data_IF_087625994170
#
_entry.id   IF_087625994170
#
_cell.length_a   1.000
_cell.length_b   1.000
_cell.length_c   1.000
_cell.angle_alpha   90.00
_cell.angle_beta   90.00
_cell.angle_gamma   90.00
#
_symmetry.space_group_name_H-M   'P 1'
#
loop_
_entity.id
_entity.type
_entity.pdbx_description
1 polymer ?
#
# COMPACT_ATOMS: atom_id res chain seq x y z
N UNK A 1 25.16 -20.89 5.21
CA UNK A 1 23.78 -20.57 5.21
C UNK A 1 23.71 -18.91 4.50
N UNK A 2 23.50 -18.57 3.59
CA UNK A 2 22.95 -17.88 2.17
C UNK A 2 23.08 -16.13 2.85
N UNK A 3 23.86 -15.45 2.39
CA UNK A 3 24.02 -14.04 2.84
C UNK A 3 22.58 -13.56 2.26
N UNK A 4 21.89 -13.20 3.30
CA UNK A 4 20.26 -12.56 2.91
C UNK A 4 20.23 -11.61 2.27
N UNK A 5 19.78 -12.22 1.49
CA UNK A 5 19.28 -10.95 0.14
C UNK A 5 18.07 -10.00 1.14
N UNK A 6 18.99 -8.79 1.81
CA UNK A 6 17.62 -8.31 2.26
C UNK A 6 17.01 -7.15 1.16
N UNK A 7 16.07 -7.67 0.73
CA UNK A 7 14.87 -7.47 0.22
C UNK A 7 14.18 -6.42 0.81
N UNK A 8 14.57 -5.03 -0.10
CA UNK A 8 13.98 -3.58 0.30
C UNK A 8 13.74 -3.69 -0.83
N UNK A 9 12.25 -2.64 -1.48
CA UNK A 9 11.46 -1.76 -1.91
C UNK A 9 10.80 -0.67 -1.20
N UNK A 10 11.07 0.68 -2.07
CA UNK A 10 9.96 1.60 -1.81
C UNK A 10 9.06 1.89 -2.91
N UNK A 11 7.72 2.42 -2.43
CA UNK A 11 6.67 2.47 -2.37
C UNK A 11 6.00 3.70 -2.46
N UNK A 12 6.07 4.81 -3.43
CA UNK A 12 5.69 5.64 -3.83
C UNK A 12 3.71 5.94 -3.52
N UNK A 13 3.26 6.21 -2.89
CA UNK A 13 1.52 5.85 -2.65
C UNK A 13 1.20 7.11 -2.37
N UNK A 14 -0.12 7.85 -2.84
CA UNK A 14 -0.99 8.76 -2.24
C UNK A 14 -2.06 8.16 -1.86
N UNK A 15 -2.11 8.74 -0.44
CA UNK A 15 -2.96 8.38 -0.07
C UNK A 15 -4.38 9.21 0.08
N UNK A 16 -5.30 9.01 -0.48
CA UNK A 16 -7.20 9.57 -0.79
C UNK A 16 -7.56 9.30 0.57
N UNK A 17 -7.47 10.43 1.42
CA UNK A 17 -8.64 9.98 2.65
C UNK A 17 -10.84 10.07 2.14
N UNK A 18 -11.29 9.55 2.99
CA UNK A 18 -12.75 9.77 2.95
C UNK A 18 -13.16 8.71 1.41
N UNK A 19 -12.42 7.70 1.70
CA UNK A 19 -12.68 6.90 0.71
C UNK A 19 -13.98 5.80 0.74
N UNK A 20 -15.02 5.58 0.29
CA UNK A 20 -15.89 4.77 0.65
C UNK A 20 -15.69 3.44 1.03
N UNK A 21 -14.45 2.96 0.51
CA UNK A 21 -14.00 1.86 0.42
C UNK A 21 -12.30 1.84 0.77
N UNK A 22 -11.39 1.16 1.62
CA UNK A 22 -10.17 0.63 1.58
C UNK A 22 -9.84 -0.15 0.46
N UNK A 23 -8.93 0.24 -0.31
CA UNK A 23 -8.60 -0.19 -1.43
C UNK A 23 -6.83 0.31 -2.07
N UNK A 24 -5.85 -0.01 -3.01
CA UNK A 24 -4.63 0.17 -3.43
C UNK A 24 -5.30 0.40 -4.84
N UNK A 25 -4.94 0.93 -5.51
CA UNK A 25 -5.39 1.10 -7.42
C UNK A 25 -3.79 1.53 -7.60
N UNK A 26 -3.83 1.85 -8.59
CA UNK A 26 -2.70 2.39 -9.80
C UNK A 26 -3.44 3.54 -10.66
N UNK A 27 -2.66 4.65 -10.66
CA UNK A 27 -3.68 6.32 -11.68
C UNK A 27 -2.98 5.66 -13.05
N UNK A 28 -3.64 6.41 -14.16
CA UNK A 28 -3.03 6.31 -15.57
C UNK A 28 -1.60 6.45 -15.52
N UNK A 29 -1.07 7.46 -14.64
CA UNK A 29 0.16 7.30 -14.83
C UNK A 29 1.54 6.55 -13.98
N UNK A 30 0.76 5.50 -13.06
CA UNK A 30 1.65 4.40 -13.31
C UNK A 30 1.62 4.66 -11.30
N UNK A 31 1.16 5.70 -10.92
CA UNK A 31 1.29 5.90 -9.26
C UNK A 31 0.10 5.23 -8.17
N UNK A 32 0.96 4.63 -7.39
CA UNK A 32 -0.30 4.11 -6.40
C UNK A 32 -0.92 5.02 -5.88
N UNK A 33 -2.10 4.53 -5.37
CA UNK A 33 -3.47 5.76 -4.73
C UNK A 33 -4.02 4.57 -3.62
N UNK A 34 -3.61 4.83 -2.59
CA UNK A 34 -4.37 4.50 -1.14
C UNK A 34 -5.50 4.66 -0.80
N UNK A 35 -6.94 4.48 -1.10
CA UNK A 35 -7.77 4.83 -0.70
C UNK A 35 -8.11 4.52 0.67
N UNK A 36 -8.28 5.22 1.79
CA UNK A 36 -8.45 4.78 3.23
C UNK A 36 -9.95 5.47 3.48
N UNK A 37 -10.49 4.65 4.39
CA UNK A 37 -11.81 5.52 4.81
C UNK A 37 -11.34 6.05 5.90
N UNK A 38 -10.08 6.23 6.65
CA UNK A 38 -9.93 6.90 8.02
C UNK A 38 -9.68 8.12 7.54
N UNK A 39 -9.69 9.43 8.22
CA UNK A 39 -9.90 10.57 8.37
C UNK A 39 -8.44 10.96 8.30
N UNK A 40 -8.11 12.19 7.51
CA UNK A 40 -6.42 12.32 7.33
C UNK A 40 -5.87 13.14 8.73
N UNK A 41 -6.30 12.56 9.99
CA UNK A 41 -5.85 12.86 11.07
C UNK A 41 -4.53 12.29 11.52
N UNK A 42 -3.71 12.71 12.33
CA UNK A 42 -2.32 12.48 12.70
C UNK A 42 -2.25 10.92 12.84
N UNK A 43 -1.35 10.15 12.35
CA UNK A 43 -1.29 8.87 12.12
C UNK A 43 -2.41 8.17 11.87
N UNK A 44 -3.58 8.33 11.79
CA UNK A 44 -4.50 7.42 11.59
C UNK A 44 -4.35 6.56 9.73
N UNK A 45 -4.44 7.81 8.89
CA UNK A 45 -3.95 6.92 7.69
C UNK A 45 -2.64 6.28 7.50
N UNK A 46 -1.77 6.51 8.26
CA UNK A 46 -0.60 5.71 8.19
C UNK A 46 -0.83 4.40 8.86
N UNK A 47 -1.41 4.07 10.08
CA UNK A 47 -1.99 3.10 10.45
C UNK A 47 -2.55 2.14 9.32
N UNK A 48 -3.46 3.04 8.76
CA UNK A 48 -4.90 2.26 7.86
C UNK A 48 -3.88 1.97 7.08
N UNK A 49 -2.88 2.78 5.98
CA UNK A 49 -1.72 2.42 5.20
C UNK A 49 -1.25 0.89 5.43
N UNK A 50 -0.19 1.32 6.22
CA UNK A 50 0.39 -0.08 6.70
C UNK A 50 -0.54 -1.51 6.85
N UNK A 51 -1.58 -0.91 7.79
CA UNK A 51 -2.49 -2.14 7.96
C UNK A 51 -3.24 -2.93 6.54
N UNK A 52 -3.10 -1.72 5.52
CA UNK A 52 -3.76 -2.34 4.21
C UNK A 52 -2.13 -3.03 3.44
N UNK A 53 -1.16 -2.47 3.36
CA UNK A 53 0.42 -3.18 2.77
C UNK A 53 0.67 -4.68 3.31
N UNK A 54 0.24 -4.49 4.88
CA UNK A 54 0.50 -5.48 5.80
C UNK A 54 -0.44 -6.89 5.20
N UNK A 55 -1.57 -6.41 4.97
CA UNK A 55 -2.86 -7.70 4.72
C UNK A 55 -2.46 -7.98 3.72
N UNK A 56 -2.09 -7.15 2.47
CA UNK A 56 -2.18 -7.20 1.37
C UNK A 56 -0.73 -8.37 0.84
N UNK A 57 0.45 -8.10 1.34
CA UNK A 57 1.78 -8.58 1.00
C UNK A 57 1.84 -9.59 1.98
N UNK A 58 0.53 -9.83 3.18
CA UNK A 58 0.97 -10.90 4.12
C UNK A 58 2.72 -10.94 4.91
N UNK A 59 3.50 -9.55 4.90
CA UNK A 59 4.05 -8.94 5.78
C UNK A 59 3.94 -8.47 7.31
N UNK A 60 4.63 -8.80 8.08
CA UNK A 60 4.53 -8.00 9.05
C UNK A 60 4.46 -6.79 9.58
N UNK A 61 3.51 -5.83 10.28
CA UNK A 61 3.72 -4.33 10.12
C UNK A 61 4.86 -3.66 10.29
N UNK A 62 5.98 -4.32 10.93
CA UNK A 62 7.09 -3.91 11.40
C UNK A 62 8.44 -3.57 10.05
N UNK A 63 8.20 -4.18 9.36
CA UNK A 63 8.35 -4.31 7.54
C UNK A 63 8.16 -2.94 7.02
N UNK A 64 7.13 -2.56 7.27
CA UNK A 64 6.52 -1.35 6.81
C UNK A 64 6.99 0.48 7.32
N UNK A 65 8.20 0.54 7.33
CA UNK A 65 8.65 2.04 7.67
C UNK A 65 8.11 3.08 6.61
N UNK A 66 7.77 4.16 7.29
CA UNK A 66 6.92 5.56 6.12
C UNK A 66 8.49 6.42 6.21
N UNK A 67 8.74 6.38 5.30
CA UNK A 67 9.69 7.46 4.85
C UNK A 67 9.74 8.85 4.89
N UNK A 68 8.75 8.95 4.42
CA UNK A 68 8.20 10.50 3.26
C UNK A 68 7.04 10.53 4.20
N UNK A 69 6.25 11.53 3.89
CA UNK A 69 4.79 11.67 3.90
C UNK A 69 4.14 11.73 4.78
N UNK A 70 4.62 11.67 6.15
CA UNK A 70 3.57 11.89 7.44
C UNK A 70 2.38 13.05 7.67
N UNK A 71 3.03 14.24 7.21
CA UNK A 71 1.95 15.18 7.03
C UNK A 71 1.18 15.35 5.75
N UNK A 72 1.65 14.22 4.74
CA UNK A 72 1.14 14.63 2.98
C UNK A 72 0.30 13.61 2.63
N UNK A 73 -0.42 14.25 1.49
CA UNK A 73 -1.33 13.04 0.69
C UNK A 73 -0.36 12.06 -0.29
N UNK A 74 0.87 12.34 -0.31
CA UNK A 74 1.79 11.80 -0.95
C UNK A 74 3.06 10.76 0.22
N UNK A 75 2.65 9.64 0.31
CA UNK A 75 3.78 9.10 0.78
C UNK A 75 4.60 8.58 0.42
N UNK A 76 5.66 7.91 1.15
CA UNK A 76 7.20 6.97 0.57
C UNK A 76 6.89 5.88 1.76
N UNK A 77 6.70 4.77 1.39
CA UNK A 77 6.65 3.37 2.33
C UNK A 77 8.42 2.39 1.97
N UNK A 78 8.85 2.11 2.75
CA UNK A 78 9.95 1.41 2.78
C UNK A 78 9.13 -0.25 3.12
N UNK A 79 9.38 -1.00 2.38
CA UNK A 79 9.25 -2.28 2.97
C UNK A 79 10.40 -3.19 2.72
N UNK A 80 10.18 -3.94 3.93
CA UNK A 80 11.62 -4.60 4.35
C UNK A 80 11.01 -6.29 4.30
N UNK A 81 11.75 -7.33 3.55
CA UNK A 81 11.34 -8.34 3.09
C UNK A 81 10.32 -8.97 2.14
N UNK A 82 10.27 -7.77 0.71
CA UNK A 82 9.62 -8.04 -0.40
C UNK A 82 10.87 -6.89 -1.39
N UNK A 83 11.08 -7.26 -2.91
CA UNK A 83 11.10 -6.93 -3.82
C UNK A 83 10.89 -5.66 -4.28
N UNK A 84 10.61 -4.92 -5.01
CA UNK A 84 9.75 -4.08 -5.89
C UNK A 84 8.85 -4.95 -6.75
N UNK A 85 9.43 -5.57 -7.30
CA UNK A 85 9.00 -6.77 -8.45
C UNK A 85 7.84 -7.91 -7.71
N UNK A 86 7.95 -8.00 -6.45
CA UNK A 86 7.22 -9.20 -5.87
C UNK A 86 6.06 -8.32 -4.94
N UNK A 87 6.14 -6.80 -4.59
CA UNK A 87 4.90 -6.01 -4.32
C UNK A 87 4.27 -6.00 -5.77
N UNK A 88 4.92 -5.19 -6.95
CA UNK A 88 4.16 -4.88 -8.03
C UNK A 88 3.32 -6.19 -8.39
N UNK A 89 3.90 -7.31 -8.34
CA UNK A 89 3.15 -8.57 -8.39
C UNK A 89 2.03 -8.78 -7.50
N UNK A 90 1.73 -8.57 -6.43
CA UNK A 90 1.25 -8.93 -5.60
C UNK A 90 -0.13 -7.63 -5.46
N UNK A 91 0.54 -6.86 -5.86
CA UNK A 91 -0.85 -5.58 -5.95
C UNK A 91 -1.27 -5.18 -6.87
N UNK A 92 -0.41 -5.81 -8.35
CA UNK A 92 -0.56 -5.86 -9.82
C UNK A 92 -1.63 -6.78 -10.45
N UNK A 93 -1.51 -8.02 -9.58
CA UNK A 93 -2.53 -9.14 -10.04
C UNK A 93 -3.77 -8.67 -9.71
N UNK A 94 -4.02 -7.63 -8.55
CA UNK A 94 -5.10 -7.42 -7.85
C UNK A 94 -5.70 -6.23 -9.21
N UNK A 95 -5.18 -5.69 -9.75
CA UNK A 95 -5.05 -4.14 -10.76
C UNK A 95 -6.02 -4.80 -12.01
N UNK A 96 -5.53 -6.22 -12.55
CA UNK A 96 -5.61 -6.80 -13.50
C UNK A 96 -7.11 -7.47 -13.39
N UNK A 97 -7.65 -7.71 -12.37
CA UNK A 97 -8.84 -7.84 -11.65
C UNK A 97 -9.52 -6.17 -11.24
N UNK A 98 -9.92 -5.60 -12.70
CA UNK A 98 -10.62 -5.25 -12.06
C UNK A 98 -11.74 -5.74 -11.05
N UNK A 99 -12.42 -5.39 -9.70
CA UNK A 99 -13.44 -6.15 -9.11
C UNK A 99 -14.45 -5.46 -9.83
N UNK A 100 -14.90 -6.40 -10.48
CA UNK A 100 -16.60 -6.83 -11.12
C UNK A 100 -17.12 -8.03 -10.09
N UNK A 101 -17.37 -7.17 -8.85
CA UNK A 101 -18.23 -7.53 -7.63
C UNK A 101 -19.08 -6.99 -8.37
N UNK A 102 -20.73 -8.29 -9.27
CA UNK A 102 -21.29 -7.47 -9.19
C UNK A 102 -22.22 -8.21 -7.59
N UNK A 103 -23.19 -7.22 -6.91
CA UNK A 103 -24.49 -7.26 -6.06
C UNK A 103 -24.20 -7.97 -4.85
N UNK A 104 -24.24 -7.43 -3.81
CA UNK A 104 -25.22 -7.51 -2.89
C UNK A 104 -25.33 -6.85 -1.42
N UNK A 105 -26.77 -6.19 -1.46
CA UNK A 105 -26.89 -5.85 -0.06
C UNK A 105 -28.11 -4.68 -0.50
#
# INVERSE_FOLDING_TARGET
>A
MTAGDVKRAVLHVRVVPRAARAALTRDQAGRWRAHVTAPPIDGAANRALVALLADRLGLPKRAFALLRGERGRDKIVAVEGASAAEIDTRLGDVVSRVDKTPRRG
#
